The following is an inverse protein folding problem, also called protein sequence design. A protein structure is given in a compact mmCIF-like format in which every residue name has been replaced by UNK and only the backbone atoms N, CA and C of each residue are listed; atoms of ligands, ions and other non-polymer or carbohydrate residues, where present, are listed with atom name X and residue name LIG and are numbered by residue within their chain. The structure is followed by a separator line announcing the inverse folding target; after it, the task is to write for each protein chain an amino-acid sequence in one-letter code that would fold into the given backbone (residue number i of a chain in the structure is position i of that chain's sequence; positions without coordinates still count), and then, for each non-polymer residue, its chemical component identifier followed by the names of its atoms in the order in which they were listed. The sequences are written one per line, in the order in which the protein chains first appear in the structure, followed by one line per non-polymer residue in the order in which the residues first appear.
data_IF_201916913640
#
_entry.id   IF_201916913640
#
_cell.length_a   1.000
_cell.length_b   1.000
_cell.length_c   1.000
_cell.angle_alpha   90.00
_cell.angle_beta   90.00
_cell.angle_gamma   90.00
#
_symmetry.space_group_name_H-M   'P 1'
#
loop_
_entity.id
_entity.type
_entity.pdbx_description
1 polymer ?
#
# COMPACT_ATOMS: atom_id res chain seq x y z
N UNK A 1 5.70 7.19 -5.84
CA UNK A 1 7.38 6.89 -6.31
C UNK A 1 7.29 6.71 -7.91
N UNK A 2 6.21 6.39 -8.70
CA UNK A 2 6.40 6.26 -9.73
C UNK A 2 6.86 7.18 -10.73
N UNK A 3 6.38 8.31 -10.32
CA UNK A 3 6.40 9.50 -11.03
C UNK A 3 7.81 10.15 -10.99
N UNK A 4 8.54 9.86 -10.24
CA UNK A 4 10.31 10.24 -9.71
C UNK A 4 11.15 8.98 -10.52
N UNK A 5 10.84 8.11 -10.08
CA UNK A 5 12.16 7.24 -10.99
C UNK A 5 11.13 6.78 -12.38
N UNK A 6 10.47 7.19 -12.82
CA UNK A 6 9.98 6.62 -14.18
C UNK A 6 9.77 5.20 -14.40
N UNK A 7 8.93 4.88 -13.50
CA UNK A 7 8.96 3.44 -13.37
C UNK A 7 7.41 2.72 -13.06
N UNK A 8 7.27 1.84 -13.47
CA UNK A 8 5.37 1.03 -13.70
C UNK A 8 5.86 0.46 -12.14
N UNK A 9 4.62 0.23 -11.76
CA UNK A 9 4.39 0.02 -10.07
C UNK A 9 4.63 -1.90 -10.14
N UNK A 10 4.52 -2.58 -11.33
CA UNK A 10 5.37 -3.82 -11.51
C UNK A 10 6.53 -3.48 -11.46
N UNK A 11 7.32 -2.56 -12.11
CA UNK A 11 8.88 -2.89 -12.00
C UNK A 11 9.35 -2.24 -10.23
N UNK A 12 8.56 -1.79 -10.11
CA UNK A 12 8.65 -0.76 -8.75
C UNK A 12 8.61 -1.96 -7.77
N UNK A 13 7.84 -3.23 -8.01
CA UNK A 13 7.73 -4.55 -6.93
C UNK A 13 8.58 -5.45 -7.39
N UNK A 14 8.92 -5.58 -8.95
CA UNK A 14 10.16 -6.77 -9.32
C UNK A 14 11.28 -6.29 -8.82
N UNK A 15 12.01 -4.99 -8.49
CA UNK A 15 13.11 -3.97 -7.54
C UNK A 15 12.90 -4.51 -6.36
N UNK A 16 12.05 -3.86 -5.78
CA UNK A 16 11.95 -4.01 -4.70
C UNK A 16 11.86 -5.32 -3.89
N UNK A 17 11.05 -6.52 -4.12
CA UNK A 17 10.95 -8.06 -3.42
C UNK A 17 11.97 -8.37 -3.40
N UNK A 18 13.07 -8.69 -4.32
CA UNK A 18 13.80 -9.10 -3.62
C UNK A 18 15.42 -8.64 -3.00
N UNK A 19 14.97 -7.51 -3.23
CA UNK A 19 16.18 -6.64 -2.10
C UNK A 19 15.56 -7.23 -0.47
N UNK A 20 13.90 -6.50 0.04
CA UNK A 20 13.38 -6.98 1.20
C UNK A 20 13.70 -8.56 1.33
N UNK A 21 13.50 -9.00 0.88
CA UNK A 21 13.27 -10.38 1.11
C UNK A 21 14.80 -11.25 1.29
N UNK A 22 15.80 -10.52 1.28
CA UNK A 22 17.26 -11.34 1.21
C UNK A 22 17.53 -10.92 2.52
N UNK A 23 18.05 -12.55 3.05
CA UNK A 23 18.14 -12.76 4.43
C UNK A 23 19.01 -12.20 5.75
N UNK A 24 19.80 -11.57 4.99
CA UNK A 24 20.83 -10.89 5.96
C UNK A 24 20.54 -8.97 6.13
N UNK A 25 19.26 -8.85 5.48
CA UNK A 25 18.83 -7.70 5.40
C UNK A 25 17.83 -7.41 6.79
N UNK A 26 18.16 -6.74 8.23
CA UNK A 26 17.03 -6.40 8.83
C UNK A 26 16.45 -5.35 8.51
N UNK A 27 15.07 -4.95 8.64
CA UNK A 27 14.18 -3.98 8.25
C UNK A 27 13.49 -4.37 9.40
N UNK A 28 12.74 -3.31 9.48
CA UNK A 28 11.92 -2.60 10.95
C UNK A 28 10.89 -2.75 9.75
N UNK A 29 9.39 -3.37 10.00
CA UNK A 29 8.54 -3.98 9.66
C UNK A 29 8.43 -4.45 8.10
N UNK A 30 9.29 -5.25 7.98
CA UNK A 30 9.06 -5.70 6.80
C UNK A 30 8.50 -6.48 6.05
N UNK A 31 7.22 -6.81 6.87
CA UNK A 31 6.00 -7.57 6.62
C UNK A 31 5.29 -7.03 5.87
N UNK A 32 5.34 -5.86 7.04
CA UNK A 32 4.09 -4.92 6.30
C UNK A 32 4.29 -4.06 5.45
N UNK A 33 5.70 -4.04 4.71
CA UNK A 33 6.37 -3.19 3.60
C UNK A 33 5.97 -3.91 2.05
N UNK A 34 5.78 -5.59 2.51
CA UNK A 34 5.97 -6.84 1.35
C UNK A 34 4.56 -6.44 1.09
N UNK A 35 3.85 -6.49 1.99
CA UNK A 35 1.91 -6.81 2.13
C UNK A 35 2.02 -5.69 1.36
N UNK A 36 1.82 -4.33 1.44
CA UNK A 36 1.88 -3.21 0.72
C UNK A 36 2.49 -3.01 -0.11
N UNK A 37 3.56 -3.27 -0.86
CA UNK A 37 3.95 -3.47 -2.28
C UNK A 37 3.09 -4.30 -3.06
N UNK A 38 2.56 -5.37 -2.35
CA UNK A 38 1.54 -6.76 -2.97
C UNK A 38 0.23 -5.64 -3.57
N UNK A 39 -0.46 -5.34 -2.26
CA UNK A 39 -1.48 -4.25 -2.20
C UNK A 39 -1.30 -2.92 -2.93
N UNK A 40 -0.54 -2.48 -3.64
CA UNK A 40 -0.21 -1.54 -4.03
C UNK A 40 -0.28 -1.76 -5.55
N UNK A 41 0.75 -2.91 -6.06
CA UNK A 41 0.49 -3.13 -7.35
C UNK A 41 -0.83 -3.67 -7.55
N UNK A 42 -1.80 -4.84 -6.78
CA UNK A 42 -2.98 -5.14 -7.10
C UNK A 42 -4.08 -4.13 -7.31
N UNK A 43 -4.24 -3.45 -6.39
CA UNK A 43 -5.18 -2.60 -6.16
C UNK A 43 -4.97 -1.17 -7.11
N UNK A 44 -3.68 -1.03 -7.84
CA UNK A 44 -3.55 0.34 -8.10
C UNK A 44 -3.06 1.65 -7.45
N UNK A 45 -3.21 1.46 -6.69
CA UNK A 45 -3.43 2.57 -5.63
C UNK A 45 -1.33 3.23 -5.19
N UNK A 46 -1.41 4.27 -4.86
CA UNK A 46 -0.40 5.10 -4.39
C UNK A 46 0.21 4.52 -3.14
N UNK A 47 1.56 4.06 -2.77
CA UNK A 47 2.09 2.88 -1.99
C UNK A 47 1.67 3.28 -1.08
N UNK A 48 1.43 4.83 0.00
CA UNK A 48 1.16 5.52 1.00
C UNK A 48 -0.15 5.04 1.07
N UNK A 49 -0.90 4.96 0.23
CA UNK A 49 -2.74 4.66 0.48
C UNK A 49 -2.50 2.72 0.78
N UNK A 50 -1.76 2.35 0.24
CA UNK A 50 -1.20 0.24 0.19
C UNK A 50 -1.23 0.59 2.09
N UNK A 51 -0.29 0.73 2.01
CA UNK A 51 0.60 0.90 3.81
C UNK A 51 -0.37 1.56 4.66
N UNK A 52 -1.16 2.62 4.37
CA UNK A 52 -2.42 3.24 5.66
C UNK A 52 -3.53 1.81 5.39
N UNK A 53 -3.72 1.40 3.99
CA UNK A 53 -5.34 0.21 4.32
C UNK A 53 -4.18 -0.99 5.12
N UNK A 54 -3.20 -1.66 4.63
CA UNK A 54 -2.65 -2.54 5.41
C UNK A 54 -2.64 -2.46 7.43
N UNK A 55 -2.37 -1.31 7.71
CA UNK A 55 -2.68 -0.68 9.15
C UNK A 55 -3.80 -1.12 9.68
N UNK A 56 -5.07 -0.54 8.59
CA UNK A 56 -6.43 -0.05 8.90
C UNK A 56 -7.46 -1.91 9.07
N UNK A 57 -6.31 -2.60 8.21
CA UNK A 57 -6.48 -4.17 8.37
C UNK A 57 -6.51 -4.96 9.32
N UNK A 58 -5.27 -4.54 9.57
CA UNK A 58 -4.84 -5.53 10.81
C UNK A 58 -5.09 -4.73 12.83
N UNK A 59 -5.86 -3.40 12.52
CA UNK A 59 -6.27 -2.60 13.63
C UNK A 59 -7.96 -2.77 13.77
N UNK A 60 -8.76 -3.38 12.15
CA UNK A 60 -9.86 -4.30 12.20
C UNK A 60 -10.39 -2.47 12.06
N UNK A 61 -9.74 -2.01 11.67
CA UNK A 61 -10.25 0.15 11.41
C UNK A 61 -11.17 0.05 10.11
N UNK A 62 -12.23 -0.66 9.80
CA UNK A 62 -12.96 -0.34 8.47
C UNK A 62 -13.92 0.66 7.62
N UNK A 63 -13.30 2.16 8.10
CA UNK A 63 -14.00 2.95 8.29
C UNK A 63 -12.98 4.26 7.82
N UNK A 64 -12.36 5.44 6.61
CA UNK A 64 -11.96 5.80 6.84
C UNK A 64 -12.01 7.60 6.43
N UNK A 65 -11.56 8.68 6.67
CA UNK A 65 -12.29 9.99 6.56
C UNK A 65 -10.87 10.22 5.62
N UNK A 66 -10.86 10.65 4.25
CA UNK A 66 -9.89 10.75 3.48
C UNK A 66 -9.69 12.07 1.98
N UNK A 67 -8.89 12.48 2.01
CA UNK A 67 -9.13 13.44 0.08
C UNK A 67 -8.94 12.79 -0.89
N UNK A 68 -8.06 11.36 -0.98
CA UNK A 68 -8.14 10.60 -1.70
C UNK A 68 -9.31 9.21 -2.00
N UNK A 69 -10.28 9.64 -2.13
CA UNK A 69 -11.66 8.59 -2.15
C UNK A 69 -11.37 7.75 -3.45
N UNK A 70 -10.56 8.53 -4.45
CA UNK A 70 -10.23 7.99 -5.82
C UNK A 70 -9.57 6.26 -5.56
N UNK A 71 -8.47 6.32 -4.80
CA UNK A 71 -7.87 5.36 -4.21
C UNK A 71 -8.46 4.51 -3.34
N UNK A 72 -8.89 4.68 -2.30
CA UNK A 72 -9.41 4.13 -1.02
C UNK A 72 -11.13 3.34 -1.55
N UNK A 73 -11.21 3.96 -2.92
CA UNK A 73 -12.71 3.34 -3.45
C UNK A 73 -12.53 1.91 -4.22
N UNK A 74 -11.09 1.35 -4.28
CA UNK A 74 -10.47 0.37 -4.59
C UNK A 74 -10.29 -0.50 -3.99
N UNK A 75 -10.95 -0.66 -2.66
CA UNK A 75 -10.64 -1.75 -1.64
C UNK A 75 -12.45 -1.86 -1.16
N UNK A 76 -12.59 -3.11 -0.88
CA UNK A 76 -13.92 -3.65 -1.08
C UNK A 76 -14.78 -3.67 0.54
N UNK A 77 -14.08 -3.85 1.39
CA UNK A 77 -14.03 -3.89 2.72
C UNK A 77 -13.76 -2.92 3.39
N UNK A 78 -13.96 -1.51 2.90
CA UNK A 78 -13.77 0.00 4.20
C UNK A 78 -14.97 0.81 3.53
N UNK A 79 -15.14 1.07 4.08
CA UNK A 79 -15.91 2.54 4.36
C UNK A 79 -15.17 3.95 4.09
N UNK A 80 -15.71 4.87 3.01
CA UNK A 80 -15.14 6.37 2.94
C UNK A 80 -16.21 7.21 3.80
N UNK A 81 -15.84 7.27 4.97
CA UNK A 81 -16.62 8.98 5.40
C UNK A 81 -16.69 9.98 4.87
N UNK A 82 -17.61 10.61 4.30
CA UNK A 82 -18.29 12.31 4.00
C UNK A 82 -18.45 13.02 5.45
N UNK A 83 -17.68 14.25 5.54
CA UNK A 83 -17.95 15.16 6.26
C UNK A 83 -18.68 16.28 5.69
N UNK A 84 -20.46 16.27 6.22
CA UNK A 84 -21.56 16.79 6.07
C UNK A 84 -20.90 18.31 6.30
#
# INVERSE_FOLDING_TARGET
MEKYYELSKNEVQQKLIPILVHDNLIIDGKEKILASLTIFYEKNVDFEDSYTYFDMLNSHILKIITFDEKHFKRFDDIEILSTV
#
